data_IF_162118492777
#
_entry.id   IF_162118492777
#
_cell.length_a   1.000
_cell.length_b   1.000
_cell.length_c   1.000
_cell.angle_alpha   90.00
_cell.angle_beta   90.00
_cell.angle_gamma   90.00
#
_symmetry.space_group_name_H-M   'P 1'
#
loop_
_entity.id
_entity.type
_entity.pdbx_description
1 polymer ?
#
# COMPACT_ATOMS: atom_id res chain seq x y z
N UNK A 1 -9.16 26.25 4.43
CA UNK A 1 -8.20 26.19 3.58
C UNK A 1 -7.36 24.77 3.78
N UNK A 2 -7.07 24.43 2.34
CA UNK A 2 -5.95 22.98 2.45
C UNK A 2 -4.83 23.22 3.87
N UNK A 3 -4.22 22.29 4.50
CA UNK A 3 -3.23 22.63 5.20
C UNK A 3 -2.10 22.43 4.14
N UNK A 4 -1.08 23.34 4.06
CA UNK A 4 -0.38 22.89 3.35
C UNK A 4 0.68 21.90 3.51
N UNK A 5 1.12 20.53 2.83
CA UNK A 5 1.25 20.08 2.47
C UNK A 5 2.98 19.66 3.37
N UNK A 6 2.71 18.56 4.42
CA UNK A 6 4.21 18.41 4.77
C UNK A 6 5.24 17.87 4.08
N UNK A 7 4.75 17.20 2.76
CA UNK A 7 5.97 16.78 2.16
C UNK A 7 5.40 17.22 1.01
N UNK A 8 5.76 17.32 -0.25
CA UNK A 8 5.26 17.40 -1.64
C UNK A 8 6.88 17.13 -2.20
N UNK A 9 6.13 16.70 -3.87
CA UNK A 9 7.36 16.35 -5.10
C UNK A 9 6.96 17.00 -6.27
N UNK A 10 7.14 17.96 -6.38
CA UNK A 10 6.97 18.52 -7.96
C UNK A 10 7.51 18.00 -8.87
N UNK A 11 7.46 17.01 -9.76
CA UNK A 11 8.02 16.34 -10.83
C UNK A 11 9.32 15.99 -10.92
N UNK A 12 9.54 15.11 -10.36
CA UNK A 12 10.58 14.62 -9.51
C UNK A 12 11.25 13.65 -10.22
N UNK A 13 12.34 13.79 -10.74
CA UNK A 13 12.55 12.29 -11.53
C UNK A 13 14.15 11.80 -11.11
N UNK A 14 14.55 10.99 -10.82
CA UNK A 14 15.50 10.38 -10.64
C UNK A 14 16.10 9.22 -11.92
N UNK A 15 17.75 9.61 -12.17
CA UNK A 15 18.05 8.66 -13.47
C UNK A 15 19.31 7.42 -12.73
N UNK A 16 19.48 6.43 -12.64
CA UNK A 16 20.82 6.02 -12.70
C UNK A 16 21.22 5.20 -14.10
N UNK A 17 22.77 5.50 -14.05
CA UNK A 17 23.56 4.92 -15.02
C UNK A 17 23.90 5.93 -15.82
N UNK A 18 24.23 5.85 -17.32
CA UNK A 18 25.40 6.79 -17.58
C UNK A 18 25.01 6.48 -19.40
N UNK A 19 24.87 7.39 -20.32
CA UNK A 19 24.63 7.15 -21.39
C UNK A 19 23.10 6.11 -22.07
N UNK A 20 23.98 5.16 -23.37
CA UNK A 20 22.89 4.28 -23.28
C UNK A 20 22.56 3.23 -21.76
N UNK A 21 22.46 3.61 -21.19
CA UNK A 21 22.20 2.52 -19.77
C UNK A 21 21.52 3.31 -18.92
N UNK A 22 21.02 4.41 -18.82
CA UNK A 22 20.17 4.96 -18.54
C UNK A 22 18.90 4.63 -17.98
N UNK A 23 18.35 4.66 -16.62
CA UNK A 23 16.98 4.43 -16.27
C UNK A 23 16.74 4.87 -15.26
N UNK A 24 15.20 5.68 -15.47
CA UNK A 24 14.66 6.37 -14.86
C UNK A 24 14.09 5.48 -13.23
N UNK A 25 14.60 5.61 -12.45
CA UNK A 25 13.83 4.97 -10.99
C UNK A 25 12.47 6.00 -10.78
N UNK A 26 12.80 6.63 -11.19
CA UNK A 26 11.44 7.69 -10.04
C UNK A 26 11.55 9.13 -11.91
N UNK A 27 10.10 9.04 -12.53
CA UNK A 27 9.89 10.06 -13.92
C UNK A 27 8.62 10.42 -13.27
N UNK A 28 9.24 11.92 -13.42
CA UNK A 28 8.41 12.80 -13.24
C UNK A 28 6.98 12.80 -12.20
N UNK A 29 7.48 12.55 -10.76
CA UNK A 29 6.79 12.13 -9.63
C UNK A 29 6.24 13.36 -9.28
N UNK A 30 4.99 13.93 -9.03
CA UNK A 30 4.24 15.29 -8.78
C UNK A 30 3.45 13.94 -7.10
N UNK A 31 3.95 14.18 -5.89
CA UNK A 31 2.84 14.31 -4.71
C UNK A 31 2.80 15.03 -3.57
N UNK A 32 1.65 14.76 -3.10
CA UNK A 32 1.77 16.00 -2.08
C UNK A 32 1.35 15.02 -1.01
N UNK A 33 2.00 15.11 0.71
CA UNK A 33 1.21 13.87 1.59
C UNK A 33 0.97 15.31 2.88
N UNK A 34 0.43 15.24 3.50
CA UNK A 34 -0.28 16.23 4.44
C UNK A 34 -0.13 15.86 5.85
N UNK A 35 -0.18 17.02 6.70
CA UNK A 35 0.45 16.69 8.42
C UNK A 35 -0.69 15.37 8.73
N UNK A 36 0.38 14.83 9.66
CA UNK A 36 -0.52 13.41 10.04
C UNK A 36 -0.98 11.96 9.57
N UNK A 37 -0.93 12.43 8.30
CA UNK A 37 -1.32 11.39 7.43
C UNK A 37 -0.40 10.19 7.56
N UNK A 38 -1.13 8.69 7.31
CA UNK A 38 -0.41 7.48 7.08
C UNK A 38 -0.52 7.56 5.48
N UNK A 39 0.59 7.74 4.79
CA UNK A 39 0.93 7.61 3.34
C UNK A 39 1.91 6.39 2.83
N UNK A 40 1.16 5.72 1.75
CA UNK A 40 2.05 5.07 1.06
C UNK A 40 2.25 4.59 0.03
N UNK A 41 3.61 4.93 -0.03
CA UNK A 41 4.09 4.11 -1.85
C UNK A 41 4.13 2.37 -1.45
N UNK A 42 3.07 2.27 -2.91
CA UNK A 42 3.36 0.79 -3.12
C UNK A 42 3.53 0.31 -4.35
N UNK A 43 3.99 -1.06 -5.08
CA UNK A 43 4.15 -1.16 -5.53
C UNK A 43 5.31 -2.65 -5.83
N UNK A 44 5.47 -2.96 -7.14
CA UNK A 44 6.30 -4.17 -7.19
C UNK A 44 7.95 -3.67 -6.63
N UNK A 45 8.88 -4.30 -6.80
CA UNK A 45 10.54 -4.39 -6.64
C UNK A 45 10.76 -3.69 -7.93
N UNK A 46 11.64 -2.95 -8.13
CA UNK A 46 12.24 -2.00 -8.76
C UNK A 46 11.26 -0.55 -9.23
N UNK A 47 9.68 -0.46 -8.70
CA UNK A 47 8.94 0.23 -9.23
C UNK A 47 9.28 1.97 -8.74
N UNK A 48 10.45 1.94 -7.73
CA UNK A 48 10.82 3.65 -7.88
C UNK A 48 10.58 3.64 -6.47
N UNK A 49 9.90 2.80 -5.37
CA UNK A 49 9.69 3.13 -4.07
C UNK A 49 10.47 3.89 -2.97
N UNK A 50 11.48 2.99 -3.25
CA UNK A 50 12.97 3.03 -2.08
C UNK A 50 13.15 4.11 -2.77
N UNK A 51 13.32 4.60 -3.84
CA UNK A 51 14.08 5.54 -4.14
C UNK A 51 13.86 7.50 -3.63
N UNK A 52 12.53 6.92 -4.11
CA UNK A 52 11.07 8.25 -4.09
C UNK A 52 11.39 8.70 -2.14
N UNK A 53 11.42 7.24 -1.60
CA UNK A 53 11.68 7.57 0.04
C UNK A 53 12.98 8.48 0.09
N UNK A 54 14.22 7.84 -0.74
CA UNK A 54 15.60 8.43 -0.20
C UNK A 54 15.83 9.67 -1.18
N UNK A 55 14.78 10.02 -1.66
CA UNK A 55 14.86 11.16 -1.98
C UNK A 55 14.22 12.44 -1.54
N UNK A 56 12.99 11.82 -0.44
CA UNK A 56 12.62 12.63 0.49
C UNK A 56 13.59 12.33 2.05
N UNK A 57 14.01 11.53 2.16
CA UNK A 57 15.22 11.18 3.06
C UNK A 57 16.72 12.44 2.69
N UNK A 58 16.97 13.02 1.76
CA UNK A 58 18.13 13.39 1.38
C UNK A 58 19.05 12.42 0.74
N UNK A 59 18.96 11.04 0.92
CA UNK A 59 19.96 9.96 0.68
C UNK A 59 20.33 9.99 -0.90
N UNK A 60 19.41 10.84 -1.74
CA UNK A 60 19.96 10.66 -3.43
C UNK A 60 19.09 12.50 -3.73
N UNK A 61 19.74 12.91 -4.74
CA UNK A 61 19.42 13.94 -5.52
C UNK A 61 18.52 14.27 -6.40
N UNK A 62 17.74 14.64 -7.08
CA UNK A 62 17.02 14.04 -7.78
C UNK A 62 17.78 15.37 -9.23
N UNK A 63 17.63 14.56 -10.42
CA UNK A 63 18.24 15.30 -11.82
C UNK A 63 17.05 16.44 -12.27
N UNK A 64 15.76 16.20 -11.79
CA UNK A 64 14.81 17.57 -12.34
C UNK A 64 13.51 17.35 -10.94
N UNK A 65 13.26 18.11 -11.01
CA UNK A 65 12.03 18.68 -10.06
C UNK A 65 12.49 18.91 -8.46
N UNK A 66 11.67 19.57 -7.89
CA UNK A 66 12.27 19.62 -6.48
C UNK A 66 11.39 19.37 -4.74
N UNK A 67 12.08 18.80 -3.97
CA UNK A 67 11.53 17.70 -3.27
C UNK A 67 11.54 19.03 -1.96
N UNK A 68 10.23 19.51 -1.15
CA UNK A 68 10.08 20.48 -0.59
C UNK A 68 9.35 19.78 0.88
N UNK A 69 9.79 20.03 1.84
CA UNK A 69 9.67 19.74 3.19
C UNK A 69 8.69 21.24 4.49
N UNK A 70 7.35 21.05 4.54
CA UNK A 70 7.01 21.99 5.39
C UNK A 70 7.29 23.23 4.57
N UNK A 71 6.96 23.05 3.40
CA UNK A 71 7.04 24.01 2.34
C UNK A 71 8.64 24.79 2.23
N UNK A 72 9.64 24.36 2.82
CA UNK A 72 10.99 24.50 2.39
C UNK A 72 11.44 23.73 1.36
N UNK A 73 12.19 24.36 0.46
CA UNK A 73 12.92 23.42 -0.51
C UNK A 73 14.60 22.55 0.08
N UNK A 74 14.36 21.72 0.13
CA UNK A 74 15.43 20.95 0.79
C UNK A 74 15.52 19.75 -0.33
N UNK A 75 15.52 20.12 -1.37
CA UNK A 75 16.10 19.06 -3.17
C UNK A 75 17.40 18.98 -2.38
N UNK A 76 18.27 19.98 -2.00
CA UNK A 76 19.99 19.91 -2.41
C UNK A 76 20.16 19.46 -0.39
N UNK A 77 20.05 19.33 0.41
CA UNK A 77 19.80 19.36 1.59
C UNK A 77 20.51 18.13 1.59
N UNK A 78 21.22 17.90 2.65
CA UNK A 78 21.77 16.20 3.19
C UNK A 78 20.78 16.05 4.00
N UNK A 79 20.85 14.70 4.38
CA UNK A 79 19.87 13.78 5.29
C UNK A 79 19.71 14.44 6.38
N UNK A 80 21.02 14.89 7.31
CA UNK A 80 21.12 15.16 8.67
C UNK A 80 20.52 16.84 8.91
N UNK A 81 20.64 17.64 7.54
CA UNK A 81 19.64 18.74 7.90
C UNK A 81 18.07 18.39 7.55
N UNK A 82 17.32 17.70 7.08
CA UNK A 82 16.32 17.38 6.95
C UNK A 82 15.38 17.16 7.91
N UNK A 83 14.49 17.81 7.87
CA UNK A 83 13.46 17.60 9.01
C UNK A 83 12.62 16.47 9.01
N UNK A 84 13.39 15.20 8.89
CA UNK A 84 12.84 13.42 8.66
C UNK A 84 13.39 12.64 9.52
N UNK A 85 13.04 11.47 9.70
CA UNK A 85 13.35 10.46 10.16
C UNK A 85 12.89 9.15 9.37
N UNK A 86 14.63 8.11 9.10
CA UNK A 86 13.99 7.53 8.60
C UNK A 86 14.83 6.01 8.89
N UNK A 87 13.67 4.64 9.05
CA UNK A 87 14.08 4.15 9.59
C UNK A 87 13.87 2.35 7.87
N UNK A 88 15.25 2.01 8.14
CA UNK A 88 15.24 1.21 7.23
C UNK A 88 15.21 0.12 7.10
N UNK A 89 14.82 -0.45 5.85
CA UNK A 89 14.99 -2.28 6.21
C UNK A 89 15.56 -3.35 7.03
N UNK A 90 17.08 -2.84 7.21
CA UNK A 90 17.89 -3.99 7.94
C UNK A 90 17.47 -3.06 9.13
N UNK A 91 16.89 -1.99 9.54
CA UNK A 91 16.91 -1.34 10.62
C UNK A 91 17.96 -0.56 11.24
N UNK A 92 19.49 -1.14 10.63
CA UNK A 92 20.67 0.16 10.84
C UNK A 92 20.16 0.34 11.96
N UNK A 93 20.48 -0.66 12.79
CA UNK A 93 21.09 -1.06 14.46
C UNK A 93 22.48 -1.11 14.76
N UNK A 94 22.88 0.29 15.13
CA UNK A 94 24.77 -0.16 15.57
C UNK A 94 24.68 -1.30 16.17
N UNK A 95 25.32 -2.57 15.72
CA UNK A 95 25.86 -4.41 16.79
C UNK A 95 26.04 -3.73 18.05
N UNK A 96 27.20 -3.07 17.86
CA UNK A 96 27.94 -2.95 19.10
C UNK A 96 27.56 -1.85 19.96
N UNK A 97 26.57 -1.34 19.83
CA UNK A 97 25.83 -0.61 21.22
C UNK A 97 24.98 -1.24 21.56
N UNK A 98 24.26 -1.31 23.08
CA UNK A 98 23.34 -1.56 23.71
C UNK A 98 22.19 -0.92 23.29
N UNK A 99 20.37 -1.74 23.36
CA UNK A 99 19.24 -1.28 22.96
C UNK A 99 19.46 0.41 23.46
N UNK A 100 19.67 0.58 24.83
CA UNK A 100 19.60 2.19 25.66
C UNK A 100 20.62 2.89 24.76
N UNK A 101 21.85 2.37 24.46
CA UNK A 101 22.81 3.21 23.47
C UNK A 101 22.19 4.10 22.24
N UNK A 102 21.91 2.47 21.30
CA UNK A 102 21.05 3.34 20.31
C UNK A 102 19.61 3.83 20.03
N UNK A 103 18.84 3.51 21.30
CA UNK A 103 17.96 4.79 21.60
C UNK A 103 18.37 6.46 21.49
N UNK A 104 19.54 6.33 22.64
CA UNK A 104 20.00 7.29 23.38
C UNK A 104 20.99 8.36 21.94
N UNK A 105 21.50 7.57 21.20
CA UNK A 105 21.94 8.07 20.09
C UNK A 105 22.05 9.38 19.35
N UNK A 106 20.87 10.15 19.04
CA UNK A 106 20.22 11.17 17.74
C UNK A 106 20.33 12.05 19.11
N UNK A 107 20.02 12.06 20.34
CA UNK A 107 20.46 13.04 21.31
C UNK A 107 21.46 12.88 21.47
N UNK A 108 22.39 12.51 21.45
CA UNK A 108 23.95 12.73 21.86
C UNK A 108 24.60 13.15 20.43
N UNK A 109 24.30 12.76 19.38
CA UNK A 109 24.53 13.70 18.32
C UNK A 109 24.37 15.22 18.29
N UNK A 110 22.85 15.49 18.63
CA UNK A 110 22.79 16.73 19.28
C UNK A 110 23.18 17.08 20.41
N UNK A 111 23.86 16.51 21.37
CA UNK A 111 25.12 17.07 22.58
C UNK A 111 23.64 17.72 23.53
N UNK A 112 22.87 16.50 23.27
CA UNK A 112 21.92 17.30 24.92
C UNK A 112 22.03 16.68 25.96
N UNK A 113 22.03 17.06 26.91
CA UNK A 113 22.96 16.78 28.45
C UNK A 113 22.13 15.49 29.13
N UNK A 114 23.39 14.67 29.62
CA UNK A 114 22.76 13.32 29.85
C UNK A 114 21.88 13.34 30.77
N UNK A 115 21.42 14.22 31.94
CA UNK A 115 20.11 14.14 33.09
C UNK A 115 19.00 14.36 31.88
N UNK A 116 18.89 15.25 30.58
CA UNK A 116 18.06 15.34 30.27
C UNK A 116 17.68 13.79 28.72
N UNK A 117 18.62 13.38 28.25
CA UNK A 117 18.57 12.14 27.61
C UNK A 117 18.14 11.01 28.25
N UNK A 118 18.69 10.84 29.69
CA UNK A 118 18.37 9.18 30.29
C UNK A 118 16.68 9.13 30.57
N UNK A 119 15.69 10.43 30.71
CA UNK A 119 14.42 10.14 30.72
C UNK A 119 13.50 10.24 29.94
N UNK A 120 14.04 10.61 28.84
CA UNK A 120 13.72 10.59 27.14
C UNK A 120 14.07 8.97 26.58
N UNK A 121 15.13 8.08 26.86
CA UNK A 121 15.32 6.79 26.56
C UNK A 121 14.51 6.01 27.36
N UNK A 122 14.26 6.19 28.84
CA UNK A 122 13.20 5.73 29.33
C UNK A 122 12.05 5.71 28.93
N UNK A 123 11.25 6.70 28.93
CA UNK A 123 10.26 7.31 28.32
C UNK A 123 9.72 6.44 26.81
N UNK A 124 10.73 6.43 25.93
CA UNK A 124 10.95 5.96 24.54
C UNK A 124 10.64 4.48 24.96
N UNK A 125 11.32 3.98 25.70
CA UNK A 125 11.80 2.26 25.73
C UNK A 125 10.44 1.65 26.46
N UNK A 126 9.56 2.31 27.08
CA UNK A 126 8.16 2.51 28.02
C UNK A 126 7.13 2.40 26.71
N UNK A 127 7.32 3.30 26.47
CA UNK A 127 6.02 3.50 25.12
C UNK A 127 5.98 2.78 23.94
N UNK A 128 7.67 2.12 23.61
CA UNK A 128 7.28 0.86 22.54
C UNK A 128 7.80 -0.33 23.07
N UNK A 129 7.31 -0.51 24.57
CA UNK A 129 7.10 -1.73 25.39
C UNK A 129 8.21 -2.80 25.30
N UNK A 130 9.94 -2.07 25.16
CA UNK A 130 10.81 -2.83 25.19
C UNK A 130 12.24 -2.57 26.31
N UNK A 131 10.95 -2.06 27.97
CA UNK A 131 11.51 -2.13 29.08
C UNK A 131 12.28 -3.43 28.95
N UNK A 132 13.28 -2.99 30.45
CA UNK A 132 14.42 -4.44 30.77
C UNK A 132 14.89 -4.83 29.40
N UNK A 133 14.75 -4.28 28.13
CA UNK A 133 15.96 -4.68 27.68
C UNK A 133 16.89 -4.01 27.20
N UNK A 134 17.17 -2.37 27.79
CA UNK A 134 18.31 -1.61 27.30
C UNK A 134 19.82 -1.60 27.32
N UNK A 135 19.91 -3.01 28.23
CA UNK A 135 21.99 -3.69 27.92
C UNK A 135 21.90 -4.66 27.28
N UNK A 136 20.84 -5.19 26.19
CA UNK A 136 20.67 -5.50 25.40
C UNK A 136 21.72 -5.21 24.07
N UNK A 137 22.16 -6.32 23.37
CA UNK A 137 22.58 -6.00 21.90
C UNK A 137 21.55 -5.95 20.74
N UNK A 138 21.55 -5.75 19.83
CA UNK A 138 20.54 -5.98 18.51
C UNK A 138 20.44 -7.53 18.09
N UNK A 139 21.52 -7.88 18.54
CA UNK A 139 21.91 -9.60 18.14
C UNK A 139 21.19 -10.60 19.14
N UNK A 140 20.62 -10.16 20.15
CA UNK A 140 20.22 -10.79 21.48
C UNK A 140 18.62 -10.27 21.41
N UNK A 141 18.05 -9.56 19.99
CA UNK A 141 16.25 -9.07 20.25
C UNK A 141 16.12 -9.77 19.03
N UNK A 142 14.50 -10.10 19.17
CA UNK A 142 13.71 -10.72 17.91
C UNK A 142 13.32 -9.79 17.08
N UNK A 143 12.88 -10.13 15.89
CA UNK A 143 12.86 -8.97 14.53
C UNK A 143 12.09 -7.75 15.22
N UNK A 144 11.11 -8.54 15.54
CA UNK A 144 9.81 -7.60 16.21
C UNK A 144 10.63 -6.05 17.30
N UNK A 145 11.36 -6.86 18.33
CA UNK A 145 12.05 -6.12 19.49
C UNK A 145 12.86 -5.06 18.50
N UNK A 146 13.99 -5.85 17.37
CA UNK A 146 15.00 -5.19 16.68
C UNK A 146 14.10 -3.56 16.20
N UNK A 147 13.04 -3.99 15.22
CA UNK A 147 12.45 -2.91 14.59
C UNK A 147 11.61 -1.50 16.14
N UNK A 148 11.05 -2.34 16.90
CA UNK A 148 10.59 -1.41 18.24
C UNK A 148 11.79 -0.52 18.91
N UNK A 149 13.06 -1.15 18.81
CA UNK A 149 14.33 -0.54 19.04
C UNK A 149 14.34 1.00 17.78
N UNK A 150 14.08 0.48 16.56
CA UNK A 150 14.72 1.24 15.85
C UNK A 150 13.25 2.46 15.24
N UNK A 151 11.96 1.88 15.72
CA UNK A 151 11.05 2.99 15.84
C UNK A 151 11.30 4.12 17.15
N UNK A 152 11.77 3.55 17.91
CA UNK A 152 12.08 4.23 19.75
C UNK A 152 13.14 5.33 19.25
N UNK A 153 14.51 4.94 18.45
CA UNK A 153 15.12 5.55 18.16
C UNK A 153 15.34 6.89 16.99
N UNK A 154 14.63 6.76 15.98
CA UNK A 154 13.77 7.59 14.88
C UNK A 154 12.62 8.12 15.84
N UNK A 155 12.19 8.32 16.64
CA UNK A 155 10.94 9.21 17.22
C UNK A 155 11.24 9.78 18.62
N UNK A 156 12.98 9.46 18.96
CA UNK A 156 13.43 9.94 20.19
C UNK A 156 13.48 11.55 20.29
N UNK A 157 13.67 12.17 19.03
CA UNK A 157 14.02 13.37 18.79
C UNK A 157 12.89 14.05 17.96
N UNK A 158 11.55 13.46 17.98
CA UNK A 158 10.35 14.18 17.73
C UNK A 158 10.52 15.01 15.92
N UNK A 159 10.79 14.02 15.09
CA UNK A 159 10.90 14.50 13.72
C UNK A 159 8.89 14.32 13.30
N UNK A 160 9.18 15.77 12.39
CA UNK A 160 7.41 15.67 11.92
C UNK A 160 6.84 14.72 10.52
N UNK A 161 7.95 14.08 10.19
CA UNK A 161 7.74 13.11 9.12
C UNK A 161 8.80 11.69 9.38
N UNK A 162 8.08 10.40 9.50
CA UNK A 162 8.76 9.52 10.08
C UNK A 162 8.51 8.59 8.38
N UNK A 163 9.63 8.22 7.50
CA UNK A 163 10.13 7.44 6.38
C UNK A 163 10.34 6.07 7.17
N UNK A 164 9.49 5.23 6.76
CA UNK A 164 9.95 3.72 6.60
C UNK A 164 9.89 2.92 5.09
N UNK A 165 10.91 1.80 4.98
CA UNK A 165 11.52 1.56 4.14
C UNK A 165 11.59 -0.28 4.15
N UNK A 166 9.90 -0.69 4.01
CA UNK A 166 9.94 -1.55 4.10
C UNK A 166 9.88 -2.54 5.69
N UNK A 167 9.45 -1.86 6.64
CA UNK A 167 9.77 -2.07 7.87
C UNK A 167 9.24 -3.40 8.56
N UNK A 168 8.47 -4.14 7.49
CA UNK A 168 7.95 -5.70 8.00
C UNK A 168 8.28 -6.49 7.31
N UNK A 169 9.16 -6.39 6.26
CA UNK A 169 9.53 -7.85 5.28
C UNK A 169 9.92 -8.80 5.46
N UNK A 170 10.97 -8.71 6.81
CA UNK A 170 11.86 -9.41 7.56
C UNK A 170 10.87 -10.36 8.20
N UNK A 171 9.45 -9.93 9.13
CA UNK A 171 8.39 -10.92 9.72
C UNK A 171 7.69 -11.75 9.27
N UNK A 172 7.46 -12.52 10.24
CA UNK A 172 6.57 -13.84 10.48
C UNK A 172 4.66 -13.13 10.24
N UNK A 173 4.48 -13.31 9.83
CA UNK A 173 3.16 -13.22 9.39
C UNK A 173 1.95 -12.94 10.56
N UNK A 174 2.02 -13.41 11.61
CA UNK A 174 2.01 -13.09 13.01
C UNK A 174 2.30 -12.20 13.67
N UNK A 175 3.85 -11.67 13.76
CA UNK A 175 4.47 -11.03 14.21
C UNK A 175 3.89 -9.37 13.73
N UNK A 176 4.31 -9.65 12.46
CA UNK A 176 3.45 -8.54 11.20
C UNK A 176 2.17 -8.18 11.26
N UNK A 177 1.24 -8.28 11.84
CA UNK A 177 0.16 -8.22 12.06
C UNK A 177 -0.07 -7.24 13.45
N UNK A 178 0.35 -8.21 14.38
CA UNK A 178 0.73 -7.36 15.65
C UNK A 178 1.32 -5.81 15.49
N UNK A 179 2.31 -6.15 14.88
CA UNK A 179 3.16 -4.25 14.47
C UNK A 179 2.42 -3.73 14.05
N UNK A 180 1.54 -4.28 12.73
CA UNK A 180 1.06 -3.30 11.69
C UNK A 180 0.00 -2.61 12.72
N UNK A 181 -0.70 -3.01 13.62
CA UNK A 181 -1.32 -2.37 14.94
C UNK A 181 -1.19 -1.21 15.45
N UNK A 182 0.34 -2.09 16.16
CA UNK A 182 0.76 -0.68 16.86
C UNK A 182 1.48 0.08 15.80
N UNK A 183 1.89 0.53 14.86
CA UNK A 183 2.53 1.44 14.01
C UNK A 183 1.06 2.06 13.80
N UNK A 184 0.19 1.64 13.37
CA UNK A 184 -1.37 2.18 13.24
C UNK A 184 -1.37 3.40 14.45
N UNK A 185 -1.77 2.46 15.97
CA UNK A 185 -2.00 3.17 17.13
C UNK A 185 -1.27 4.39 17.83
N UNK A 186 0.20 4.07 16.75
CA UNK A 186 1.51 5.12 17.31
C UNK A 186 1.04 5.95 16.61
N UNK A 187 1.02 5.73 15.30
CA UNK A 187 0.21 7.23 14.42
C UNK A 187 -0.25 7.87 14.93
N UNK A 188 -1.92 7.44 15.47
CA UNK A 188 -2.62 8.19 15.99
C UNK A 188 -2.55 8.58 17.23
N UNK A 189 -2.00 8.20 17.79
CA UNK A 189 -1.45 8.78 19.24
C UNK A 189 -0.33 9.97 19.27
N UNK A 190 0.30 10.08 18.42
CA UNK A 190 1.60 11.10 18.02
C UNK A 190 1.24 12.10 16.83
N UNK A 191 0.07 11.70 16.46
CA UNK A 191 -0.22 12.32 15.15
C UNK A 191 1.10 13.03 14.09
N UNK A 192 2.00 12.12 14.28
CA UNK A 192 3.48 12.07 13.17
C UNK A 192 2.78 12.00 11.74
N UNK A 193 3.27 12.14 11.19
CA UNK A 193 3.03 11.74 9.42
C UNK A 193 4.18 10.85 9.10
N UNK A 194 3.85 9.87 8.52
CA UNK A 194 4.43 8.12 8.56
C UNK A 194 4.01 8.31 6.78
N UNK A 195 5.09 8.05 5.57
CA UNK A 195 5.48 7.68 4.69
C UNK A 195 6.16 6.41 4.62
N UNK A 196 5.11 5.55 4.35
CA UNK A 196 5.50 4.18 4.14
C UNK A 196 5.78 3.50 2.91
N UNK A 197 6.52 2.72 2.78
CA UNK A 197 6.77 1.83 1.50
C UNK A 197 6.88 0.52 1.62
N UNK A 198 6.04 -0.15 0.95
CA UNK A 198 5.41 -1.46 1.17
C UNK A 198 5.46 -2.14 -0.57
N UNK A 199 5.82 -3.21 -0.45
CA UNK A 199 5.00 -4.36 -1.81
C UNK A 199 4.21 -5.14 -1.40
N UNK A 200 3.72 -5.07 -0.13
CA UNK A 200 2.89 -6.15 0.33
C UNK A 200 1.52 -5.04 0.48
N UNK A 201 0.26 -5.46 -0.22
CA UNK A 201 -0.84 -4.66 -0.44
C UNK A 201 -1.84 -4.93 0.68
N UNK A 202 -2.10 -5.78 1.48
CA UNK A 202 -2.44 -5.55 2.97
C UNK A 202 -2.20 -4.44 3.72
N UNK A 203 -1.20 -4.74 3.94
CA UNK A 203 -0.66 -3.59 4.64
C UNK A 203 -0.89 -2.24 3.85
N UNK A 204 -0.36 -2.12 2.98
CA UNK A 204 -0.78 -0.96 2.48
C UNK A 204 -2.27 -0.15 2.51
N UNK A 205 -3.55 -1.06 2.20
CA UNK A 205 -4.96 -1.32 2.52
C UNK A 205 -5.59 -0.57 3.85
N UNK A 206 -4.61 -1.43 4.88
CA UNK A 206 -5.22 -1.70 5.90
C UNK A 206 -4.60 0.00 6.65
N UNK A 207 -3.51 0.38 6.47
CA UNK A 207 -2.78 1.65 7.57
C UNK A 207 -2.98 2.23 6.64
N UNK A 208 -3.05 2.52 5.47
CA UNK A 208 -2.67 3.93 4.91
C UNK A 208 -4.36 4.50 5.16
N UNK A 209 -3.91 6.33 5.18
CA UNK A 209 -4.67 7.01 4.77
C UNK A 209 -5.10 7.24 3.27
N UNK A 210 -3.81 7.27 2.39
CA UNK A 210 -3.55 7.44 1.00
C UNK A 210 -2.66 6.56 0.36
N UNK A 211 -2.69 5.76 -0.46
CA UNK A 211 -1.85 5.42 -1.35
C UNK A 211 -1.55 5.99 -3.15
N UNK A 212 -0.16 5.45 -3.07
CA UNK A 212 0.29 5.89 -4.22
C UNK A 212 0.92 5.01 -5.48
N UNK A 213 -0.03 3.93 -6.11
CA UNK A 213 0.49 3.03 -6.63
C UNK A 213 1.82 3.38 -7.36
N UNK A 214 2.70 2.67 -7.29
CA UNK A 214 3.98 2.95 -8.57
C UNK A 214 4.20 1.49 -9.18
N UNK A 215 4.75 2.44 -10.08
CA UNK A 215 4.79 1.34 -11.45
C UNK A 215 6.13 2.02 -12.29
N UNK A 216 6.82 1.31 -12.74
CA UNK A 216 8.30 1.62 -13.55
C UNK A 216 8.62 3.11 -13.62
N UNK A 217 8.88 3.71 -12.18
CA UNK A 217 9.27 4.89 -11.65
C UNK A 217 8.21 5.97 -11.92
N UNK A 218 6.95 5.76 -12.45
CA UNK A 218 5.65 6.40 -12.38
C UNK A 218 4.96 6.62 -11.12
N UNK A 219 3.55 7.38 -11.10
CA UNK A 219 2.51 7.31 -9.49
C UNK A 219 1.26 7.01 -11.31
N UNK A 220 1.11 5.83 -10.76
CA UNK A 220 0.07 5.31 -11.54
C UNK A 220 -1.52 5.77 -11.07
N UNK A 221 -1.84 5.27 -9.41
CA UNK A 221 -2.67 6.05 -9.16
C UNK A 221 -2.61 6.21 -7.53
N UNK A 222 -3.23 7.70 -7.40
CA UNK A 222 -3.09 8.19 -5.93
C UNK A 222 -4.44 7.91 -5.48
N UNK A 223 -4.33 7.83 -4.46
CA UNK A 223 -6.38 7.93 -3.40
C UNK A 223 -6.06 6.83 -2.65
N UNK A 224 -7.29 7.22 -1.74
CA UNK A 224 -7.55 6.29 -0.57
C UNK A 224 -7.39 5.03 -0.58
N UNK A 225 -7.49 3.77 0.30
CA UNK A 225 -7.21 2.27 0.20
C UNK A 225 -8.71 2.03 -0.89
N UNK A 226 -9.69 2.39 -0.12
CA UNK A 226 -10.93 1.99 -0.98
C UNK A 226 -11.60 2.27 -2.29
N UNK A 227 -10.65 3.66 -3.00
CA UNK A 227 -10.55 4.29 -4.23
C UNK A 227 -10.00 3.30 -4.70
N UNK A 228 -8.80 3.03 -4.49
CA UNK A 228 -7.59 2.16 -5.42
C UNK A 228 -8.11 0.92 -5.69
N UNK A 229 -8.64 0.13 -4.30
CA UNK A 229 -9.59 -1.18 -4.61
C UNK A 229 -10.75 -1.21 -5.31
N UNK A 230 -11.66 -0.13 -5.13
CA UNK A 230 -12.56 0.06 -6.13
C UNK A 230 -13.29 0.58 -7.40
N UNK A 231 -11.51 1.26 -7.63
CA UNK A 231 -11.97 2.14 -8.46
C UNK A 231 -10.60 2.81 -9.09
N UNK A 232 -10.30 1.05 -9.80
CA UNK A 232 -8.93 1.45 -10.13
C UNK A 232 -8.80 2.39 -11.28
N UNK A 233 -7.88 3.10 -11.37
CA UNK A 233 -7.44 4.09 -12.71
C UNK A 233 -7.48 3.44 -13.96
N UNK A 234 -6.64 2.04 -13.99
CA UNK A 234 -6.04 1.68 -14.80
C UNK A 234 -6.67 0.21 -15.20
N UNK A 235 -6.22 -1.13 -15.87
CA UNK A 235 -6.02 -2.19 -16.35
C UNK A 235 -4.79 -2.80 -15.04
N UNK A 236 -3.87 -2.62 -15.24
CA UNK A 236 -2.03 -2.27 -14.39
C UNK A 236 -3.24 -2.18 -12.51
N UNK A 237 -3.77 -1.35 -12.25
CA UNK A 237 -3.76 -1.03 -11.11
C UNK A 237 -5.23 -2.42 -10.34
N UNK A 238 -5.87 -2.27 -11.56
CA UNK A 238 -7.22 -3.33 -10.92
C UNK A 238 -6.19 -4.84 -11.00
N UNK A 239 -5.64 -4.85 -11.58
CA UNK A 239 -4.27 -6.57 -11.55
C UNK A 239 -3.77 -6.13 -10.39
N UNK A 240 -3.04 -5.61 -10.51
CA UNK A 240 -1.80 -5.45 -9.48
C UNK A 240 -2.85 -5.27 -8.01
N UNK A 241 -3.97 -4.63 -7.55
CA UNK A 241 -4.39 -4.74 -6.39
C UNK A 241 -5.41 -5.45 -6.04
N UNK A 242 -5.40 -6.84 -5.26
CA UNK A 242 -6.03 -7.33 -4.67
C UNK A 242 -6.68 -8.69 -6.09
N UNK A 243 -7.35 -9.53 -5.90
CA UNK A 243 -7.87 -10.47 -7.28
C UNK A 243 -9.23 -9.79 -7.76
N UNK A 244 -8.91 -10.07 -9.38
CA UNK A 244 -10.38 -9.27 -10.47
C UNK A 244 -10.38 -10.20 -10.74
N UNK A 245 -11.38 -10.49 -11.73
CA UNK A 245 -12.42 -11.05 -13.12
C UNK A 245 -12.09 -9.83 -13.99
N UNK A 246 -11.71 -10.55 -15.09
CA UNK A 246 -11.75 -9.66 -16.37
C UNK A 246 -12.64 -10.09 -17.37
N UNK A 247 -13.76 -9.21 -17.83
CA UNK A 247 -14.41 -9.97 -18.45
C UNK A 247 -14.52 -8.86 -19.65
N UNK A 248 -14.52 -9.60 -21.01
CA UNK A 248 -14.91 -8.33 -22.33
C UNK A 248 -16.10 -8.25 -22.61
N UNK A 249 -16.15 -7.26 -22.98
CA UNK A 249 -18.01 -7.32 -23.56
C UNK A 249 -17.85 -5.65 -24.60
N UNK A 250 -18.91 -5.68 -25.39
CA UNK A 250 -19.52 -4.38 -26.24
C UNK A 250 -20.56 -3.30 -25.25
N UNK A 251 -20.18 -1.90 -25.33
CA UNK A 251 -21.03 -1.31 -24.68
C UNK A 251 -21.90 -1.17 -25.44
N UNK A 252 -23.39 -1.19 -24.57
CA UNK A 252 -24.78 -1.00 -25.58
C UNK A 252 -24.97 0.69 -25.93
N UNK A 253 -25.34 0.75 -24.29
CA UNK A 253 -25.56 1.96 -23.69
C UNK A 253 -24.74 2.85 -22.63
N UNK A 254 -24.95 4.13 -22.38
CA UNK A 254 -24.48 4.95 -21.65
C UNK A 254 -25.31 5.93 -20.78
N UNK A 255 -25.38 5.30 -19.76
CA UNK A 255 -26.82 6.73 -18.69
C UNK A 255 -25.98 6.63 -17.52
N UNK A 256 -25.21 8.20 -17.45
CA UNK A 256 -24.70 8.81 -16.58
C UNK A 256 -23.15 7.92 -16.19
N UNK A 257 -23.22 7.51 -15.27
CA UNK A 257 -22.22 6.49 -14.47
C UNK A 257 -21.85 5.24 -14.96
N UNK A 258 -23.34 4.74 -15.54
CA UNK A 258 -23.71 3.56 -15.61
C UNK A 258 -23.57 2.99 -17.23
N UNK A 259 -23.16 1.59 -17.48
CA UNK A 259 -23.22 1.44 -18.85
C UNK A 259 -23.69 0.25 -19.26
N UNK A 260 -24.76 -0.04 -20.11
CA UNK A 260 -24.96 -1.63 -20.30
C UNK A 260 -24.35 -2.07 -21.37
N UNK A 261 -23.49 -3.73 -21.06
CA UNK A 261 -22.76 -3.87 -22.04
C UNK A 261 -23.12 -5.55 -21.92
N UNK A 262 -23.01 -5.54 -23.60
CA UNK A 262 -23.44 -6.92 -23.83
C UNK A 262 -22.22 -7.82 -23.84
N UNK A 263 -22.04 -9.04 -23.07
CA UNK A 263 -21.01 -9.74 -22.62
C UNK A 263 -21.38 -11.11 -23.13
N UNK A 264 -20.86 -11.54 -24.24
CA UNK A 264 -21.02 -12.65 -25.09
C UNK A 264 -22.71 -13.25 -25.41
N UNK A 265 -23.26 -11.86 -25.43
CA UNK A 265 -24.90 -12.15 -25.41
C UNK A 265 -25.62 -11.97 -24.33
N UNK A 266 -25.01 -11.81 -23.04
CA UNK A 266 -25.56 -11.39 -22.18
C UNK A 266 -25.53 -10.39 -21.69
N UNK A 267 -26.83 -9.79 -21.31
CA UNK A 267 -26.62 -8.00 -20.81
C UNK A 267 -25.89 -7.61 -19.36
N UNK A 268 -25.29 -6.74 -19.25
CA UNK A 268 -25.07 -6.82 -17.56
C UNK A 268 -24.84 -5.20 -17.51
N UNK A 269 -24.91 -4.70 -16.40
CA UNK A 269 -24.90 -3.09 -16.27
C UNK A 269 -23.62 -3.19 -15.23
N UNK A 270 -22.56 -2.29 -15.42
CA UNK A 270 -21.32 -1.69 -14.95
C UNK A 270 -21.67 -0.30 -14.31
N UNK A 271 -20.13 0.02 -13.64
CA UNK A 271 -20.04 1.39 -13.17
C UNK A 271 -19.10 1.76 -14.39
N UNK A 272 -19.31 3.06 -14.64
CA UNK A 272 -17.74 4.02 -15.54
C UNK A 272 -17.10 4.78 -14.14
N UNK A 273 -15.83 4.46 -13.95
CA UNK A 273 -15.10 5.34 -13.62
C UNK A 273 -14.34 6.32 -14.09
N UNK A 274 -14.48 5.98 -15.57
CA UNK A 274 -13.08 6.76 -16.72
C UNK A 274 -14.31 8.06 -17.25
N UNK A 275 -13.65 8.58 -18.47
CA UNK A 275 -14.57 9.21 -19.26
C UNK A 275 -13.61 8.75 -20.76
N UNK A 276 -14.82 8.82 -21.94
CA UNK A 276 -14.60 8.68 -23.65
C UNK A 276 -15.03 7.07 -23.95
N UNK A 277 -15.99 6.75 -23.15
CA UNK A 277 -16.04 5.63 -23.22
C UNK A 277 -17.26 6.06 -23.85
N UNK A 278 -17.24 5.40 -25.44
CA UNK A 278 -18.74 5.30 -26.01
C UNK A 278 -19.70 4.09 -26.60
N UNK A 279 -20.55 4.19 -26.92
CA UNK A 279 -21.50 3.25 -27.51
C UNK A 279 -20.91 2.49 -28.77
N UNK A 280 -20.81 1.26 -28.74
CA UNK A 280 -20.16 0.47 -29.43
C UNK A 280 -18.44 0.09 -29.02
N UNK A 281 -18.06 0.68 -28.32
CA UNK A 281 -16.78 0.60 -28.06
C UNK A 281 -16.25 -1.61 -27.26
N UNK A 282 -15.10 -2.07 -27.43
CA UNK A 282 -15.02 -2.87 -26.58
C UNK A 282 -14.98 -2.50 -25.27
N UNK A 283 -15.02 -2.82 -24.13
CA UNK A 283 -14.81 -2.59 -22.71
C UNK A 283 -14.59 -3.45 -22.11
N UNK A 284 -13.15 -3.94 -20.89
CA UNK A 284 -12.46 -4.44 -19.83
C UNK A 284 -13.86 -4.22 -18.78
N UNK A 285 -14.48 -5.19 -18.50
CA UNK A 285 -15.16 -5.25 -16.92
C UNK A 285 -14.41 -6.11 -15.70
N UNK A 286 -14.27 -5.58 -14.89
CA UNK A 286 -13.33 -5.73 -13.65
C UNK A 286 -15.06 -6.05 -12.65
N UNK A 287 -14.35 -7.29 -12.39
CA UNK A 287 -15.52 -7.85 -11.15
C UNK A 287 -14.55 -8.50 -10.18
N UNK A 288 -14.54 -8.35 -9.19
CA UNK A 288 -13.97 -8.67 -8.06
C UNK A 288 -14.56 -9.87 -7.33
N UNK A 289 -13.75 -11.13 -7.22
CA UNK A 289 -14.60 -12.33 -6.71
C UNK A 289 -14.98 -12.69 -5.60
N UNK A 290 -15.07 -11.77 -4.33
CA UNK A 290 -15.35 -11.40 -3.41
C UNK A 290 -17.29 -10.80 -3.27
N UNK A 291 -17.29 -10.20 -4.37
CA UNK A 291 -18.83 -10.04 -5.20
C UNK A 291 -19.73 -10.83 -6.01
N UNK A 292 -19.04 -12.10 -6.07
CA UNK A 292 -19.37 -13.18 -7.07
C UNK A 292 -20.03 -14.18 -5.78
N UNK A 293 -21.02 -14.54 -5.66
CA UNK A 293 -21.53 -14.76 -4.73
C UNK A 293 -22.50 -16.59 -5.73
N UNK A 294 -22.04 -17.64 -5.10
CA UNK A 294 -22.60 -18.71 -5.45
C UNK A 294 -24.00 -19.12 -4.61
N UNK A 295 -25.02 -19.22 -5.75
CA UNK A 295 -26.37 -19.36 -5.53
C UNK A 295 -26.90 -21.15 -6.07
N UNK A 296 -28.25 -21.57 -5.88
CA UNK A 296 -29.13 -22.54 -6.71
C UNK A 296 -29.17 -22.30 -8.00
N UNK A 297 -28.64 -23.18 -8.54
CA UNK A 297 -28.81 -22.46 -10.47
C UNK A 297 -30.23 -22.23 -11.19
N UNK A 298 -31.17 -22.15 -9.90
CA UNK A 298 -32.45 -21.88 -10.57
C UNK A 298 -33.22 -20.42 -9.81
N UNK A 299 -31.43 -20.18 -9.36
CA UNK A 299 -32.23 -18.45 -8.56
C UNK A 299 -32.49 -17.88 -9.58
N UNK A 300 -32.94 -16.73 -9.46
CA UNK A 300 -33.66 -15.52 -10.34
C UNK A 300 -32.23 -15.01 -10.45
N UNK A 301 -31.99 -13.90 -12.17
CA UNK A 301 -30.40 -14.15 -12.48
C UNK A 301 -29.61 -14.70 -12.43
N UNK A 302 -29.27 -16.15 -11.71
CA UNK A 302 -28.25 -16.27 -12.00
C UNK A 302 -27.76 -17.06 -13.13
N UNK A 303 -26.62 -17.13 -13.49
CA UNK A 303 -25.45 -17.74 -14.52
C UNK A 303 -25.49 -18.97 -14.56
N UNK A 304 -25.31 -20.01 -15.02
CA UNK A 304 -25.15 -21.36 -14.86
C UNK A 304 -23.34 -21.57 -14.88
N UNK A 305 -23.25 -22.02 -13.75
CA UNK A 305 -21.64 -22.32 -13.72
C UNK A 305 -21.64 -23.37 -13.57
N UNK A 306 -20.19 -24.29 -13.50
CA UNK A 306 -19.35 -25.22 -12.86
C UNK A 306 -18.50 -25.61 -12.16
N UNK A 307 -18.37 -25.62 -11.21
CA UNK A 307 -17.19 -25.40 -10.07
C UNK A 307 -16.17 -26.75 -10.14
N UNK A 308 -14.98 -25.63 -11.10
CA UNK A 308 -13.99 -26.57 -11.06
C UNK A 308 -12.71 -26.51 -10.62
N UNK A 309 -12.71 -26.06 -9.55
CA UNK A 309 -11.70 -26.46 -8.54
C UNK A 309 -12.11 -25.46 -7.09
N UNK A 310 -11.43 -25.78 -5.92
CA UNK A 310 -12.21 -25.40 -4.71
C UNK A 310 -10.43 -25.03 -3.78
N UNK A 311 -10.73 -24.32 -3.40
CA UNK A 311 -9.40 -24.18 -2.49
C UNK A 311 -9.63 -23.26 -1.40
N UNK A 312 -9.92 -24.47 -0.02
CA UNK A 312 -10.20 -23.64 1.30
C UNK A 312 -8.57 -22.54 1.68
N UNK A 313 -8.77 -21.98 1.84
CA UNK A 313 -7.70 -20.51 2.89
C UNK A 313 -8.31 -20.09 4.19
N UNK A 314 -8.90 -20.69 4.85
CA UNK A 314 -9.12 -20.60 6.64
C UNK A 314 -10.38 -20.56 6.56
N UNK A 315 -10.63 -19.08 6.06
CA UNK A 315 -11.87 -18.44 6.34
C UNK A 315 -12.97 -18.28 5.30
N UNK A 316 -11.78 -18.66 3.91
CA UNK A 316 -12.53 -18.51 2.75
C UNK A 316 -12.81 -19.84 2.19
N UNK A 317 -13.60 -20.11 0.95
CA UNK A 317 -13.08 -21.11 -0.01
C UNK A 317 -13.06 -19.92 -1.39
N UNK A 318 -12.10 -20.17 -2.29
CA UNK A 318 -12.02 -19.74 -3.54
C UNK A 318 -12.08 -21.18 -4.49
N UNK A 319 -12.93 -20.53 -5.35
CA UNK A 319 -13.57 -21.05 -6.16
C UNK A 319 -13.42 -20.89 -7.88
N UNK A 320 -12.69 -21.75 -8.71
CA UNK A 320 -12.99 -21.41 -9.97
C UNK A 320 -13.83 -21.70 -10.41
N UNK A 321 -14.84 -21.10 -12.02
CA UNK A 321 -16.00 -21.61 -12.06
C UNK A 321 -15.60 -21.75 -13.60
N UNK A 322 -16.42 -22.63 -14.45
CA UNK A 322 -16.83 -22.13 -15.83
C UNK A 322 -18.05 -22.09 -16.02
N UNK A 323 -18.44 -20.85 -16.75
CA UNK A 323 -19.26 -19.90 -16.86
C UNK A 323 -19.27 -19.79 -18.66
N UNK A 324 -20.88 -19.83 -18.92
CA UNK A 324 -21.29 -19.45 -20.47
C UNK A 324 -20.29 -17.32 -20.35
N UNK A 325 -20.68 -16.75 -19.71
CA UNK A 325 -19.10 -15.50 -19.55
C UNK A 325 -17.56 -15.93 -20.02
N UNK A 326 -17.15 -17.30 -19.47
CA UNK A 326 -15.58 -17.72 -19.64
C UNK A 326 -15.36 -17.87 -18.25
N UNK A 327 -13.99 -17.99 -17.96
CA UNK A 327 -13.50 -18.65 -16.94
C UNK A 327 -13.78 -17.61 -15.27
N UNK A 328 -14.58 -17.67 -14.57
CA UNK A 328 -14.56 -16.77 -13.12
C UNK A 328 -14.12 -17.15 -11.63
N UNK A 329 -13.47 -16.38 -11.02
CA UNK A 329 -13.05 -17.09 -9.54
C UNK A 329 -14.41 -15.99 -8.81
N UNK A 330 -14.66 -16.98 -7.61
CA UNK A 330 -15.68 -16.92 -6.72
C UNK A 330 -14.91 -16.91 -5.33
N UNK A 331 -15.19 -16.23 -4.61
CA UNK A 331 -14.48 -15.88 -2.45
C UNK A 331 -15.74 -16.32 -2.01
N UNK A 332 -15.81 -17.29 -1.22
CA UNK A 332 -16.79 -17.73 -0.47
C UNK A 332 -16.32 -17.57 0.80
N UNK A 333 -17.38 -16.98 1.86
CA UNK A 333 -17.19 -17.04 3.34
C UNK A 333 -17.16 -18.16 3.88
N UNK A 334 -16.17 -18.92 4.70
CA UNK A 334 -16.71 -20.19 5.41
C UNK A 334 -17.98 -19.75 6.24
N UNK A 335 -18.51 -21.21 6.26
CA UNK A 335 -20.06 -21.27 7.04
C UNK A 335 -21.27 -21.83 6.30
N UNK A 336 -20.91 -21.54 5.23
CA UNK A 336 -22.31 -22.61 4.22
C UNK A 336 -21.65 -23.20 3.83
N UNK A 337 -22.62 -24.55 3.19
CA UNK A 337 -22.28 -25.79 2.78
C UNK A 337 -21.04 -25.55 1.97
N UNK A 338 -20.45 -26.78 2.14
CA UNK A 338 -18.58 -26.70 1.32
C UNK A 338 -18.90 -26.61 -0.06
N UNK A 339 -18.21 -26.03 -0.62
CA UNK A 339 -18.62 -26.15 -2.76
C UNK A 339 -17.61 -27.55 -2.60
N UNK A 340 -18.03 -28.22 -3.58
CA UNK A 340 -17.19 -29.72 -4.11
C UNK A 340 -16.65 -29.18 -5.24
N UNK A 341 -16.05 -29.38 -6.15
CA UNK A 341 -15.48 -29.98 -7.50
C UNK A 341 -16.38 -30.69 -8.34
N UNK A 342 -16.83 -29.64 -9.82
CA UNK A 342 -18.03 -30.82 -10.06
C UNK A 342 -19.41 -30.49 -10.17
N UNK A 343 -19.57 -29.54 -9.19
CA UNK A 343 -20.90 -29.14 -8.26
C UNK A 343 -21.68 -28.06 -9.78
N UNK A 344 -22.84 -28.22 -10.04
CA UNK A 344 -23.64 -27.59 -10.78
C UNK A 344 -24.19 -25.88 -9.58
N UNK A 345 -23.68 -24.80 -10.24
CA UNK A 345 -24.48 -23.64 -9.65
C UNK A 345 -24.44 -22.59 -10.29
N UNK A 346 -25.40 -21.52 -9.65
CA UNK A 346 -25.23 -20.49 -10.23
C UNK A 346 -24.64 -19.79 -9.38
N UNK A 347 -24.38 -18.32 -10.67
CA UNK A 347 -23.68 -17.50 -10.41
C UNK A 347 -24.39 -15.99 -10.24
N UNK A 348 -24.47 -15.25 -8.98
CA UNK A 348 -24.75 -14.03 -8.83
C UNK A 348 -24.30 -13.04 -8.58
N UNK A 349 -24.47 -11.58 -8.91
CA UNK A 349 -23.74 -10.26 -7.63
C UNK A 349 -24.72 -9.51 -7.43
N UNK A 350 -24.25 -8.26 -6.64
CA UNK A 350 -25.04 -7.25 -6.70
C UNK A 350 -24.92 -6.08 -7.58
N UNK A 351 -25.74 -5.48 -7.78
CA UNK A 351 -25.88 -4.32 -8.93
C UNK A 351 -24.57 -3.66 -8.48
N UNK A 352 -23.96 -2.60 -9.01
CA UNK A 352 -22.85 -2.24 -9.01
C UNK A 352 -21.26 -2.75 -8.68
N UNK A 353 -21.56 -4.21 -8.54
CA UNK A 353 -20.40 -4.78 -8.86
C UNK A 353 -19.44 -4.59 -9.44
N UNK A 354 -19.66 -4.62 -10.66
CA UNK A 354 -19.05 -4.84 -12.08
C UNK A 354 -18.54 -3.22 -12.31
N UNK A 355 -17.72 -2.86 -12.82
CA UNK A 355 -16.66 -1.72 -13.22
C UNK A 355 -16.22 -2.00 -14.72
N UNK A 356 -16.74 -0.89 -15.09
CA UNK A 356 -15.66 -1.01 -16.42
C UNK A 356 -14.40 -0.31 -16.23
N UNK A 357 -13.07 -0.99 -16.78
CA UNK A 357 -12.11 -0.40 -16.71
C UNK A 357 -11.48 1.07 -17.84
N UNK A 358 -11.01 1.76 -17.12
CA UNK A 358 -10.15 2.96 -18.20
C UNK A 358 -9.57 2.38 -19.23
N UNK A 359 -9.50 2.69 -20.44
CA UNK A 359 -8.88 2.22 -21.89
C UNK A 359 -7.47 2.76 -21.04
#
# INVERSE_FOLDING_TARGET
MPSQPIVSLDRVSKIYGSGQKEVYAVKDVTLAVQPGEFFSLLGSSGSGKTTTLRLIGGFEIPEYGQVCLGGEDVTTLPPYRRAVHTVFQSYALFPHMTVAENIAYPLQIASVARAEAEPRVAEAMRMFRIEGLGDRRPSQLSGGQQQRVALARALISRPKVLLLDEPLSALDAKIREEVRQELRELQRETGLTFIYVTHDQEEALALSDRIAVMHSGQVQQLGSPKDIYNRPASHFVAQFIGKANFLQGMVQAIEGDQAAIALNGFPLRALVTGTGLTVGDAATIMLRPERVRLVATDAPGAIAATIRQVTYIGQVWECRLDTPLGPLMATQLGGQVAPAEGDACGVVWEEGACIVLPH
#
